data_IF_574021288807
#
_entry.id   IF_574021288807
#
_cell.length_a   1.000
_cell.length_b   1.000
_cell.length_c   1.000
_cell.angle_alpha   90.00
_cell.angle_beta   90.00
_cell.angle_gamma   90.00
#
_symmetry.space_group_name_H-M   'P 1'
#
loop_
_entity.id
_entity.type
_entity.pdbx_description
1 polymer ?
#
# COMPACT_ATOMS: atom_id res chain seq x y z
N UNK A 1 6.76 -6.33 -33.93
CA UNK A 1 5.78 -6.29 -32.63
C UNK A 1 6.37 -5.03 -31.35
N UNK A 2 5.30 -3.85 -31.41
CA UNK A 2 6.09 -2.56 -30.63
C UNK A 2 5.85 -3.46 -28.67
N UNK A 3 6.94 -3.42 -28.71
CA UNK A 3 7.14 -3.71 -26.88
C UNK A 3 6.66 -2.47 -26.39
N UNK A 4 5.74 -2.26 -25.24
CA UNK A 4 5.15 -1.31 -24.58
C UNK A 4 6.24 -0.95 -23.69
N UNK A 5 6.70 0.06 -23.62
CA UNK A 5 7.89 0.69 -22.54
C UNK A 5 7.38 0.57 -21.45
N UNK A 6 8.41 0.63 -20.25
CA UNK A 6 7.84 0.50 -18.50
C UNK A 6 6.89 1.55 -18.42
N UNK A 7 7.20 2.69 -19.06
CA UNK A 7 6.45 3.99 -18.56
C UNK A 7 5.33 3.67 -19.42
N UNK A 8 4.67 3.28 -20.51
CA UNK A 8 3.34 2.92 -21.06
C UNK A 8 2.64 1.66 -20.23
N UNK A 9 3.40 0.17 -19.50
CA UNK A 9 2.91 -0.39 -18.75
C UNK A 9 2.57 0.19 -17.52
N UNK A 10 3.44 1.35 -16.78
CA UNK A 10 3.03 1.62 -15.62
C UNK A 10 1.74 2.55 -15.65
N UNK A 11 1.79 3.29 -16.81
CA UNK A 11 0.22 4.08 -16.82
C UNK A 11 -0.81 2.84 -17.09
N UNK A 12 -0.54 2.26 -17.79
CA UNK A 12 -1.90 1.14 -18.15
C UNK A 12 -2.26 0.16 -16.45
N UNK A 13 -0.94 0.40 -15.70
CA UNK A 13 -1.31 -0.25 -14.52
C UNK A 13 -2.06 0.31 -13.63
N UNK A 14 -1.97 1.43 -13.29
CA UNK A 14 -2.50 2.59 -12.43
C UNK A 14 -4.00 2.94 -13.39
N UNK A 15 -4.28 2.83 -14.13
CA UNK A 15 -5.55 3.46 -14.42
C UNK A 15 -6.59 2.56 -13.79
N UNK A 16 -7.64 3.28 -13.80
CA UNK A 16 -8.64 2.56 -13.23
C UNK A 16 -9.75 1.84 -14.33
N UNK A 17 -9.44 2.35 -15.47
CA UNK A 17 -9.78 1.45 -16.77
C UNK A 17 -9.61 0.12 -17.22
N UNK A 18 -8.17 -0.15 -16.74
CA UNK A 18 -7.43 -1.05 -17.35
C UNK A 18 -8.36 -2.88 -16.84
N UNK A 19 -8.53 -3.64 -17.41
CA UNK A 19 -9.26 -4.92 -17.34
C UNK A 19 -8.32 -5.79 -16.26
N UNK A 20 -9.20 -6.60 -15.61
CA UNK A 20 -8.09 -7.33 -14.57
C UNK A 20 -7.71 -8.21 -15.07
N UNK A 21 -8.06 -8.94 -16.29
CA UNK A 21 -7.09 -10.07 -16.72
C UNK A 21 -5.60 -9.25 -16.93
N UNK A 22 -5.42 -7.83 -17.23
CA UNK A 22 -4.17 -7.65 -17.73
C UNK A 22 -3.74 -6.85 -16.77
N UNK A 23 -4.42 -6.54 -15.38
CA UNK A 23 -3.66 -6.53 -14.05
C UNK A 23 -2.65 -7.70 -14.06
N UNK A 24 -3.42 -8.92 -14.14
CA UNK A 24 -2.97 -9.96 -13.40
C UNK A 24 -1.64 -10.25 -14.20
N UNK A 25 -1.66 -9.94 -15.28
CA UNK A 25 -0.24 -10.08 -16.82
C UNK A 25 0.91 -9.01 -15.84
N UNK A 26 0.54 -7.90 -15.68
CA UNK A 26 1.20 -6.31 -15.55
C UNK A 26 2.00 -7.48 -14.07
N UNK A 27 0.88 -7.90 -13.30
CA UNK A 27 1.31 -7.61 -11.79
C UNK A 27 2.99 -9.08 -11.84
N UNK A 28 3.43 -9.51 -12.93
CA UNK A 28 4.60 -10.45 -13.21
C UNK A 28 5.59 -9.64 -14.02
N UNK A 29 5.57 -8.42 -14.26
CA UNK A 29 6.32 -7.59 -15.03
C UNK A 29 7.95 -7.99 -13.93
N UNK A 30 8.67 -7.35 -14.76
CA UNK A 30 9.98 -7.06 -13.81
C UNK A 30 10.56 -6.39 -13.55
N UNK A 31 9.51 -4.89 -13.78
CA UNK A 31 9.16 -3.72 -13.48
C UNK A 31 8.74 -3.73 -12.14
N UNK A 32 9.88 -3.59 -10.71
CA UNK A 32 8.80 -3.27 -9.70
C UNK A 32 8.11 -1.61 -10.05
N UNK A 33 8.29 -0.82 -10.00
CA UNK A 33 7.19 -0.12 -10.46
C UNK A 33 6.21 -0.13 -11.30
N UNK A 34 5.85 -1.16 -12.37
CA UNK A 34 4.99 -1.30 -12.96
C UNK A 34 3.88 -2.31 -11.61
N UNK A 35 4.47 -3.27 -10.85
CA UNK A 35 4.12 -4.43 -10.34
C UNK A 35 3.09 -3.51 -8.86
N UNK A 36 4.03 -1.90 -8.42
CA UNK A 36 3.55 -1.27 -7.51
C UNK A 36 2.23 -0.68 -8.12
N UNK A 37 1.93 -0.19 -9.06
CA UNK A 37 0.52 0.04 -9.73
C UNK A 37 -0.23 -0.68 -10.07
N UNK A 38 -0.13 -2.05 -10.10
CA UNK A 38 -0.84 -3.16 -10.21
C UNK A 38 -1.11 -3.04 -8.03
N UNK A 39 -0.45 -3.17 -7.75
CA UNK A 39 -0.72 -3.45 -6.37
C UNK A 39 -1.72 -1.93 -5.53
N UNK A 40 -1.71 -0.73 -6.55
CA UNK A 40 -2.49 0.07 -5.63
C UNK A 40 -3.62 0.48 -6.75
N UNK A 41 -4.01 -0.73 -7.66
CA UNK A 41 -5.14 -0.08 -8.30
C UNK A 41 -6.26 -1.17 -7.55
N UNK A 42 -7.01 -0.57 -7.34
CA UNK A 42 -8.80 -0.68 -6.87
C UNK A 42 -9.40 -2.17 -7.57
N UNK A 43 -9.05 -2.36 -8.87
CA UNK A 43 -9.35 -3.06 -10.18
C UNK A 43 -8.81 -4.52 -9.80
N UNK A 44 -7.51 -4.31 -9.20
CA UNK A 44 -6.62 -5.26 -9.25
C UNK A 44 -7.33 -6.66 -8.63
N UNK A 45 -7.31 -7.85 -8.98
CA UNK A 45 -7.80 -9.02 -8.08
C UNK A 45 -7.40 -9.58 -6.89
N UNK A 46 -8.31 -9.85 -5.91
CA UNK A 46 -7.52 -10.23 -4.84
C UNK A 46 -6.48 -11.52 -4.52
N UNK A 47 -6.81 -12.05 -5.51
CA UNK A 47 -5.78 -13.21 -6.07
C UNK A 47 -4.29 -12.61 -6.20
N UNK A 48 -4.37 -11.94 -6.90
CA UNK A 48 -2.90 -11.00 -7.62
C UNK A 48 -2.39 -10.22 -6.49
N UNK A 49 -3.50 -9.36 -5.67
CA UNK A 49 -2.69 -8.91 -4.22
C UNK A 49 -2.43 -9.69 -3.75
N UNK A 50 -2.88 -10.90 -3.03
CA UNK A 50 -2.64 -12.05 -2.53
C UNK A 50 -0.60 -12.40 -2.80
N UNK A 51 -0.86 -12.50 -3.76
CA UNK A 51 0.96 -13.01 -4.36
C UNK A 51 1.64 -11.85 -4.28
N UNK A 52 1.44 -10.78 -4.19
CA UNK A 52 2.47 -8.97 -4.23
C UNK A 52 2.80 -8.82 -2.92
N UNK A 53 1.75 -10.03 -2.29
CA UNK A 53 2.27 -9.72 -0.54
C UNK A 53 3.49 -10.06 -0.53
N UNK A 54 4.32 -10.57 -1.14
CA UNK A 54 5.42 -11.58 -0.72
C UNK A 54 6.57 -11.24 -1.63
N UNK A 55 6.27 -10.06 -2.24
CA UNK A 55 7.20 -9.81 -3.52
C UNK A 55 8.29 -9.21 -2.95
N UNK A 56 9.62 -8.90 -3.70
CA UNK A 56 10.73 -8.62 -3.48
C UNK A 56 10.89 -7.56 -3.16
N UNK A 57 10.77 -6.58 -3.82
CA UNK A 57 10.34 -5.04 -3.60
C UNK A 57 9.45 -4.78 -2.39
N UNK A 58 10.05 -3.74 -1.52
CA UNK A 58 9.56 -2.73 -0.84
C UNK A 58 8.35 -1.94 -1.01
N UNK A 59 8.71 -1.38 -2.48
CA UNK A 59 7.98 -0.31 -2.97
C UNK A 59 6.39 -1.20 -3.41
N UNK A 60 6.42 -2.20 -3.70
CA UNK A 60 5.26 -2.98 -4.50
C UNK A 60 4.20 -3.22 -2.99
N UNK A 61 5.02 -3.70 -1.84
CA UNK A 61 4.46 -4.26 -0.48
C UNK A 61 4.07 -2.77 -0.07
N UNK A 62 4.35 -1.80 0.10
CA UNK A 62 3.82 -0.30 0.53
C UNK A 62 2.71 0.01 -0.70
N UNK A 63 2.73 -0.45 -1.77
CA UNK A 63 1.71 -0.05 -2.65
C UNK A 63 -0.06 -0.81 -2.21
N UNK A 64 0.59 -2.11 -1.80
CA UNK A 64 -0.16 -3.29 -1.35
C UNK A 64 -0.89 -1.71 -0.04
N UNK A 65 -0.42 -1.58 0.43
CA UNK A 65 -1.26 -1.01 1.50
C UNK A 65 -1.59 0.58 1.53
N UNK A 66 -1.72 0.88 0.15
CA UNK A 66 -2.48 2.30 -0.60
C UNK A 66 -3.76 1.75 -1.07
N UNK A 67 -3.80 0.29 -1.38
CA UNK A 67 -5.22 -0.08 -2.11
C UNK A 67 -6.12 -0.35 -1.19
N UNK A 68 -7.03 0.89 -0.78
CA UNK A 68 -8.34 0.58 -0.32
C UNK A 68 -8.91 -0.80 -0.13
N UNK A 69 -8.60 -1.82 -1.36
CA UNK A 69 -9.09 -2.94 -1.39
C UNK A 69 -8.62 -4.33 -0.86
N UNK A 70 -7.64 -3.90 -0.12
CA UNK A 70 -6.55 -4.63 0.02
C UNK A 70 -6.97 -5.29 1.91
N UNK A 71 -6.87 -6.29 2.06
CA UNK A 71 -8.07 -6.53 3.77
C UNK A 71 -6.28 -6.65 4.92
N UNK A 72 -7.28 -6.06 5.84
CA UNK A 72 -6.77 -5.79 7.00
C UNK A 72 -5.81 -7.04 7.30
N UNK A 73 -6.49 -7.43 7.42
CA UNK A 73 -5.40 -9.01 7.77
C UNK A 73 -4.29 -9.01 7.63
N UNK A 74 -4.16 -9.01 6.41
CA UNK A 74 -2.72 -8.70 5.49
C UNK A 74 -2.05 -7.79 5.42
N UNK A 75 -2.26 -6.60 6.08
CA UNK A 75 -1.71 -5.21 6.59
C UNK A 75 -1.06 -5.77 8.04
N UNK A 76 -1.73 -6.31 8.85
CA UNK A 76 -1.42 -6.69 10.16
C UNK A 76 0.21 -7.48 10.04
N UNK A 77 0.19 -8.67 8.69
CA UNK A 77 1.29 -9.14 8.38
C UNK A 77 2.41 -8.11 7.73
N UNK A 78 2.50 -7.30 6.70
CA UNK A 78 3.19 -6.14 6.46
C UNK A 78 3.38 -5.16 7.36
N UNK A 79 2.57 -5.07 8.39
CA UNK A 79 3.52 -4.70 9.76
C UNK A 79 4.72 -4.78 10.46
N UNK A 80 4.60 -6.40 10.00
CA UNK A 80 5.86 -7.10 11.01
C UNK A 80 6.84 -7.88 9.96
N UNK A 81 6.47 -6.82 8.79
CA UNK A 81 7.77 -7.41 7.84
C UNK A 81 9.22 -7.35 7.92
N UNK A 82 9.92 -7.96 8.03
CA UNK A 82 11.36 -8.18 8.12
C UNK A 82 12.25 -6.39 7.69
N UNK A 83 11.31 -5.90 6.71
CA UNK A 83 12.56 -4.95 6.15
C UNK A 83 11.76 -3.23 6.61
N UNK A 84 12.57 -2.88 7.59
CA UNK A 84 11.94 -1.56 8.26
C UNK A 84 11.18 -0.47 6.85
N UNK A 85 11.59 -0.22 6.06
CA UNK A 85 11.02 0.35 4.81
C UNK A 85 9.89 0.14 4.61
N UNK A 86 9.34 -1.20 4.53
CA UNK A 86 8.31 -1.55 4.32
C UNK A 86 7.57 -1.31 5.63
N UNK A 87 7.78 -1.46 6.74
CA UNK A 87 7.05 -0.72 7.94
C UNK A 87 6.87 0.81 8.17
N UNK A 88 8.40 1.29 7.63
CA UNK A 88 7.89 3.04 7.69
C UNK A 88 6.73 3.24 6.76
N UNK A 89 6.69 2.67 5.06
CA UNK A 89 5.71 3.09 4.71
C UNK A 89 4.50 2.94 4.76
N UNK A 90 4.38 2.02 5.67
CA UNK A 90 2.63 1.47 6.41
C UNK A 90 2.60 3.10 7.34
N UNK A 91 3.75 3.00 8.10
CA UNK A 91 3.35 4.07 9.19
C UNK A 91 3.50 5.87 8.45
N UNK A 92 3.36 5.85 7.04
CA UNK A 92 3.13 6.69 6.73
C UNK A 92 2.16 7.04 6.50
N UNK A 93 1.14 5.76 6.22
CA UNK A 93 -0.38 6.44 5.46
C UNK A 93 -1.15 6.31 5.97
N UNK A 94 -1.72 7.63 6.38
CA UNK A 94 -3.03 8.17 6.99
C UNK A 94 -4.23 7.49 7.16
N UNK A 95 -4.36 6.64 5.31
CA UNK A 95 -5.61 5.93 5.27
C UNK A 95 -5.57 4.45 5.90
N UNK A 96 -3.87 3.85 6.66
CA UNK A 96 -4.24 2.92 7.29
C UNK A 96 -4.96 2.48 8.59
N UNK A 97 -5.47 1.79 8.56
CA UNK A 97 -6.47 1.07 10.15
C UNK A 97 -5.78 1.70 11.32
N UNK A 98 -6.67 2.22 12.40
CA UNK A 98 -5.50 3.28 13.43
C UNK A 98 -5.10 1.52 13.91
N UNK A 99 -6.00 0.86 13.92
CA UNK A 99 -5.25 -1.06 15.25
C UNK A 99 -3.74 -1.18 14.08
N UNK A 100 -3.67 -1.01 13.11
CA UNK A 100 -2.23 -1.22 12.65
C UNK A 100 -1.40 -0.28 12.53
N UNK A 101 -1.75 1.14 12.75
CA UNK A 101 -1.08 2.22 13.43
C UNK A 101 -0.82 2.18 14.79
N UNK A 102 -1.56 1.36 15.44
CA UNK A 102 -0.93 1.17 16.96
C UNK A 102 0.02 -0.10 17.26
N UNK A 103 -0.32 -0.62 16.30
CA UNK A 103 0.84 -2.00 16.13
C UNK A 103 2.29 -1.30 16.16
N UNK A 104 2.12 -0.44 14.54
CA UNK A 104 3.60 0.40 13.88
C UNK A 104 4.51 1.25 15.54
N UNK A 105 3.07 1.91 15.81
CA UNK A 105 3.84 2.83 17.46
C UNK A 105 4.36 1.58 18.43
N UNK A 106 4.37 0.30 18.47
CA UNK A 106 5.21 0.05 19.06
C UNK A 106 6.48 -0.42 18.51
N UNK A 107 6.83 -0.23 17.71
CA UNK A 107 7.55 -1.04 16.83
C UNK A 107 8.90 -0.60 17.41
N UNK A 108 9.99 -2.03 17.10
CA UNK A 108 11.54 -1.60 17.65
C UNK A 108 12.36 -0.41 16.63
N UNK A 109 11.96 0.08 15.86
CA UNK A 109 12.58 0.75 15.07
C UNK A 109 12.14 2.12 15.44
N UNK A 110 12.94 2.91 15.91
CA UNK A 110 12.59 4.57 16.36
C UNK A 110 12.15 5.07 15.43
N UNK A 111 12.38 4.98 14.14
CA UNK A 111 11.59 5.98 12.98
C UNK A 111 10.61 5.40 12.77
N UNK A 112 10.46 3.87 12.84
CA UNK A 112 8.97 3.68 12.71
C UNK A 112 8.37 4.10 13.33
N UNK A 113 7.74 3.77 14.59
CA UNK A 113 7.45 3.94 15.61
C UNK A 113 7.01 5.73 15.87
N UNK A 114 7.97 6.22 15.79
CA UNK A 114 8.08 7.64 15.81
C UNK A 114 6.71 8.23 14.42
N UNK A 115 7.41 7.99 13.32
CA UNK A 115 6.13 8.12 11.90
C UNK A 115 4.59 7.60 12.57
N UNK A 116 4.75 6.54 13.13
CA UNK A 116 3.16 5.76 13.42
C UNK A 116 2.68 6.73 14.40
N UNK A 117 3.30 7.23 15.38
CA UNK A 117 2.98 8.57 16.49
C UNK A 117 2.45 9.35 15.94
N UNK A 118 3.33 9.97 14.93
CA UNK A 118 2.41 11.63 14.20
C UNK A 118 1.67 11.06 13.09
N UNK A 119 1.40 9.82 12.85
CA UNK A 119 0.12 9.40 11.29
C UNK A 119 -0.90 9.08 12.47
N UNK A 120 -0.76 8.95 13.69
CA UNK A 120 -2.02 8.63 14.61
C UNK A 120 -2.67 9.75 15.03
N UNK A 121 -1.92 11.09 15.43
CA UNK A 121 -1.80 12.20 15.50
C UNK A 121 -2.64 13.17 14.78
N UNK A 122 -1.88 13.11 13.22
CA UNK A 122 -2.85 13.62 12.13
C UNK A 122 -3.96 12.89 11.80
N UNK A 123 -4.22 11.50 12.15
CA UNK A 123 -5.61 11.03 12.07
C UNK A 123 -6.45 11.32 12.84
N UNK A 124 -6.33 11.51 14.25
CA UNK A 124 -6.99 11.78 15.05
C UNK A 124 -7.53 13.60 15.19
N UNK A 125 -6.98 14.41 14.66
CA UNK A 125 -6.96 15.54 14.49
C UNK A 125 -7.37 15.88 13.34
N UNK A 126 -7.87 14.88 12.07
CA UNK A 126 -8.98 15.43 11.06
C UNK A 126 -9.93 14.66 11.55
N UNK A 127 -10.25 14.05 12.16
CA UNK A 127 -11.48 13.10 12.88
C UNK A 127 -12.40 14.29 13.75
N UNK A 128 -11.11 15.16 14.93
CA UNK A 128 -12.00 16.55 15.40
C UNK A 128 -12.71 17.72 14.22
N UNK A 129 -11.61 17.91 13.30
CA UNK A 129 -11.67 18.79 12.61
C UNK A 129 -13.10 18.24 11.85
N UNK A 130 -13.72 17.00 11.34
CA UNK A 130 -14.69 16.40 10.51
C UNK A 130 -15.90 16.68 11.61
N UNK A 131 -15.88 16.24 13.00
CA UNK A 131 -16.95 16.41 14.19
C UNK A 131 -17.19 17.83 14.12
N UNK A 132 -16.41 18.63 14.27
CA UNK A 132 -16.60 20.14 14.21
C UNK A 132 -17.45 20.94 13.09
N UNK A 133 -17.09 20.20 11.72
CA UNK A 133 -17.83 20.70 10.35
C UNK A 133 -19.05 19.93 10.66
N UNK A 134 -19.55 18.98 10.74
CA UNK A 134 -20.81 17.73 11.27
C UNK A 134 -21.57 18.48 12.09
N UNK A 135 -21.50 19.16 12.79
CA UNK A 135 -22.26 19.94 14.13
C UNK A 135 -22.69 21.03 13.51
#
# INVERSE_FOLDING_TARGET
MLRSSTTTKYLIAGSPETPVALLDELANSHDAPVRMRVAENPQTSLLTLLKLVNDESPEVKIGLSLNPMFPEIFLVQLASDDNPDVRLGLAENLNLPESVLRILEEDVNPYVSDRAQKTLALVEQNKEVAMSNAA
#
